data_IF_642253654703
#
_entry.id   IF_642253654703
#
_cell.length_a   1.000
_cell.length_b   1.000
_cell.length_c   1.000
_cell.angle_alpha   90.00
_cell.angle_beta   90.00
_cell.angle_gamma   90.00
#
_symmetry.space_group_name_H-M   'P 1'
#
loop_
_entity.id
_entity.type
_entity.pdbx_description
1 polymer ?
#
# COMPACT_ATOMS: atom_id res chain seq x y z
N UNK A 1 4.49 4.35 -8.95
CA UNK A 1 2.67 4.04 -9.05
C UNK A 1 1.81 6.12 -8.22
N UNK A 2 0.89 5.88 -9.13
CA UNK A 2 0.19 7.08 -8.69
C UNK A 2 -1.58 7.20 -8.38
N UNK A 3 -1.80 7.74 -7.06
CA UNK A 3 -3.44 7.57 -7.16
C UNK A 3 -4.14 8.89 -7.52
N UNK A 4 -4.71 8.80 -8.61
CA UNK A 4 -5.52 10.13 -8.81
C UNK A 4 -6.79 9.69 -7.54
N UNK A 5 -7.54 10.59 -7.40
CA UNK A 5 -8.69 10.25 -6.73
C UNK A 5 -9.27 11.94 -6.53
N UNK A 6 -10.74 12.02 -6.03
CA UNK A 6 -11.47 13.28 -5.60
C UNK A 6 -10.89 13.14 -4.27
N UNK A 7 -10.77 14.41 -4.05
CA UNK A 7 -10.13 15.52 -2.61
C UNK A 7 -11.20 15.31 -1.42
N UNK A 8 -12.64 15.16 -2.02
CA UNK A 8 -13.75 15.11 -1.31
C UNK A 8 -13.54 13.33 -0.48
N UNK A 9 -13.10 13.73 0.92
CA UNK A 9 -13.12 11.95 1.48
C UNK A 9 -14.02 11.18 1.73
N UNK A 10 -15.31 11.81 2.01
CA UNK A 10 -16.62 10.71 1.53
C UNK A 10 -16.36 9.77 -0.08
N UNK A 11 -15.98 10.68 -0.94
CA UNK A 11 -15.39 10.17 -2.51
C UNK A 11 -14.50 9.42 -2.77
N UNK A 12 -13.68 9.34 -1.89
CA UNK A 12 -11.88 9.00 -1.53
C UNK A 12 -12.69 7.16 -0.87
N UNK A 13 -13.36 6.98 -0.19
CA UNK A 13 -13.98 6.07 0.68
C UNK A 13 -14.84 5.41 0.21
N UNK A 14 -15.79 5.64 -0.74
CA UNK A 14 -16.78 5.11 -1.82
C UNK A 14 -15.83 5.18 -3.07
N UNK A 15 -15.12 4.91 -3.28
CA UNK A 15 -13.92 4.19 -4.14
C UNK A 15 -13.76 5.49 -5.53
N UNK A 16 -14.05 7.01 -5.92
CA UNK A 16 -14.03 7.68 -6.43
C UNK A 16 -12.28 7.71 -6.77
N UNK A 17 -11.30 6.72 -7.07
CA UNK A 17 -9.63 6.20 -7.01
C UNK A 17 -9.59 6.18 -8.29
N UNK A 18 -8.97 6.47 -9.50
CA UNK A 18 -7.98 5.45 -10.13
C UNK A 18 -6.58 5.20 -9.69
N UNK A 19 -5.79 4.77 -10.09
CA UNK A 19 -4.33 4.06 -10.22
C UNK A 19 -3.64 4.42 -11.62
N UNK A 20 -2.41 5.24 -11.72
CA UNK A 20 -1.37 5.08 -12.86
C UNK A 20 -0.49 4.36 -12.36
N UNK A 21 -0.24 3.33 -13.58
CA UNK A 21 1.26 2.96 -13.23
C UNK A 21 2.09 3.35 -14.47
N UNK A 22 2.82 3.66 -14.05
CA UNK A 22 3.83 4.59 -14.94
C UNK A 22 4.75 3.77 -15.25
N UNK A 23 4.95 3.18 -16.62
CA UNK A 23 5.98 2.15 -16.70
C UNK A 23 7.58 3.09 -16.86
N UNK A 24 8.67 1.72 -16.46
CA UNK A 24 10.36 2.74 -16.35
C UNK A 24 10.19 2.90 -17.99
N UNK A 25 10.93 3.78 -17.90
CA UNK A 25 11.73 4.77 -19.28
C UNK A 25 12.90 3.72 -19.19
N UNK A 26 13.50 4.44 -20.11
CA UNK A 26 15.10 3.72 -20.99
C UNK A 26 16.31 4.11 -20.12
N UNK A 27 16.52 5.07 -19.18
CA UNK A 27 17.32 5.54 -18.68
C UNK A 27 17.07 4.99 -16.94
N UNK A 28 18.77 5.15 -16.29
CA UNK A 28 18.12 4.96 -14.36
C UNK A 28 17.70 6.22 -14.03
N UNK A 29 17.80 7.48 -14.46
CA UNK A 29 16.81 8.78 -14.13
C UNK A 29 15.04 9.05 -14.04
N UNK A 30 14.93 7.44 -14.90
CA UNK A 30 13.61 7.67 -15.69
C UNK A 30 12.75 6.57 -15.22
N UNK A 31 13.44 5.73 -14.53
CA UNK A 31 13.30 3.86 -13.99
C UNK A 31 13.00 4.55 -12.40
N UNK A 32 11.91 3.58 -11.73
CA UNK A 32 11.65 3.75 -10.46
C UNK A 32 13.03 3.44 -9.52
N UNK A 33 12.78 3.52 -8.53
CA UNK A 33 13.83 3.39 -7.61
C UNK A 33 13.71 2.28 -6.88
N UNK A 34 14.49 1.46 -6.23
CA UNK A 34 14.40 -0.16 -5.46
C UNK A 34 14.02 0.62 -4.52
N UNK A 35 12.22 -0.38 -3.67
CA UNK A 35 11.62 -0.63 -2.19
C UNK A 35 12.37 -0.08 -1.41
N UNK A 36 12.75 0.90 -0.16
CA UNK A 36 13.83 0.66 0.90
C UNK A 36 13.42 0.01 2.05
N UNK A 37 14.71 -0.52 2.01
CA UNK A 37 14.78 -1.77 3.38
C UNK A 37 13.58 -1.89 4.36
N UNK A 38 13.39 -0.60 4.67
CA UNK A 38 12.19 -0.47 5.96
C UNK A 38 10.78 -0.34 5.77
N UNK A 39 10.55 -0.67 4.37
CA UNK A 39 8.98 -0.44 3.91
C UNK A 39 8.14 -1.76 4.65
N UNK A 40 6.88 -1.28 5.71
CA UNK A 40 5.96 -1.86 6.13
C UNK A 40 5.54 -3.25 5.07
N UNK A 41 5.66 -4.36 6.09
CA UNK A 41 5.16 -5.43 5.26
C UNK A 41 3.14 -5.38 4.97
N UNK A 42 3.08 -5.63 4.18
CA UNK A 42 1.65 -5.80 3.81
C UNK A 42 0.87 -6.52 4.55
N UNK A 43 1.71 -7.36 5.91
CA UNK A 43 0.80 -8.58 6.31
C UNK A 43 1.15 -8.25 7.61
N UNK A 44 1.90 -7.19 7.88
CA UNK A 44 2.04 -6.42 9.67
C UNK A 44 0.60 -6.44 9.45
N UNK A 45 0.10 -6.30 10.51
CA UNK A 45 -1.28 -5.44 11.26
C UNK A 45 -0.31 -4.69 11.58
N UNK A 46 -0.63 -3.28 11.70
CA UNK A 46 -0.14 -2.13 12.51
C UNK A 46 -1.03 -2.45 13.34
N UNK A 47 0.13 -2.62 14.23
CA UNK A 47 -0.10 -3.29 15.54
C UNK A 47 0.02 -2.08 16.66
N UNK A 48 -1.29 -1.18 17.05
CA UNK A 48 -0.96 -0.63 18.37
C UNK A 48 -0.44 -1.13 19.08
N UNK A 49 -0.04 -0.13 20.35
CA UNK A 49 0.79 -1.22 21.80
C UNK A 49 -0.22 -1.93 22.11
N UNK A 50 0.38 -3.12 22.62
CA UNK A 50 0.02 -4.41 22.91
C UNK A 50 -0.71 -5.61 22.40
N UNK A 51 -0.07 -5.72 20.73
CA UNK A 51 -1.19 -6.95 20.03
C UNK A 51 0.08 -8.24 20.55
N UNK A 52 -0.86 -9.52 20.63
CA UNK A 52 -0.35 -10.70 20.01
C UNK A 52 -1.60 -11.26 20.20
N UNK A 53 -1.77 -11.26 18.73
CA UNK A 53 -3.16 -12.28 18.25
C UNK A 53 -2.63 -12.54 17.06
N UNK A 54 -1.63 -12.70 16.37
CA UNK A 54 -1.32 -14.00 15.47
C UNK A 54 -1.53 -15.18 15.41
N UNK A 55 -2.04 -15.56 16.65
CA UNK A 55 -2.62 -17.21 16.52
C UNK A 55 -4.06 -17.58 16.75
N UNK A 56 -4.75 -16.60 16.80
CA UNK A 56 -6.33 -16.59 17.07
C UNK A 56 -7.18 -16.37 15.48
N UNK A 57 -6.74 -16.74 14.44
CA UNK A 57 -7.65 -16.61 13.27
C UNK A 57 -7.94 -17.91 12.81
N UNK A 58 -8.67 -18.72 12.95
CA UNK A 58 -9.35 -20.16 13.02
C UNK A 58 -9.41 -20.72 11.17
N UNK A 59 -9.10 -19.67 10.69
CA UNK A 59 -9.25 -20.13 8.78
C UNK A 59 -8.00 -20.19 8.48
N UNK A 60 -6.86 -20.08 9.00
CA UNK A 60 -5.52 -20.76 8.58
C UNK A 60 -5.40 -22.55 8.84
N UNK A 61 -6.34 -23.04 7.99
CA UNK A 61 -6.33 -24.85 7.76
C UNK A 61 -5.79 -24.47 6.25
#
# INVERSE_FOLDING_TARGET
VWLLHCHFERHFTWGMTAIFIVKDGPTNETSMVPPPSYMPKCSDKIIGPGTTYDTLDPFDK
#
